data_IF_868958513490
#
_entry.id   IF_868958513490
#
_cell.length_a   1.000
_cell.length_b   1.000
_cell.length_c   1.000
_cell.angle_alpha   90.00
_cell.angle_beta   90.00
_cell.angle_gamma   90.00
#
_symmetry.space_group_name_H-M   'P 1'
#
loop_
_entity.id
_entity.type
_entity.pdbx_description
1 polymer ?
#
# COMPACT_ATOMS: atom_id res chain seq x y z
N UNK A 1 -18.66 4.93 34.55
CA UNK A 1 -17.44 4.19 34.29
C UNK A 1 -18.35 3.27 32.80
N UNK A 2 -19.31 2.40 32.93
CA UNK A 2 -19.80 2.26 31.59
C UNK A 2 -20.08 3.42 30.46
N UNK A 3 -20.75 4.47 30.33
CA UNK A 3 -20.79 5.15 29.59
C UNK A 3 -19.38 5.90 28.19
N UNK A 4 -18.42 5.86 29.75
CA UNK A 4 -17.02 6.69 29.14
C UNK A 4 -16.71 5.15 28.42
N UNK A 5 -16.21 4.17 28.77
CA UNK A 5 -16.16 2.64 27.70
C UNK A 5 -16.76 2.51 26.41
N UNK A 6 -18.69 2.71 26.63
CA UNK A 6 -18.97 2.89 25.23
C UNK A 6 -18.39 4.23 24.49
N UNK A 7 -18.38 5.23 25.07
CA UNK A 7 -17.93 6.39 24.25
C UNK A 7 -16.24 6.09 23.43
N UNK A 8 -15.81 4.98 24.16
CA UNK A 8 -14.11 4.89 23.64
C UNK A 8 -14.42 3.93 22.56
N UNK A 9 -15.59 2.64 22.75
CA UNK A 9 -15.83 1.88 21.97
C UNK A 9 -16.31 2.18 20.85
N UNK A 10 -17.41 3.40 20.57
CA UNK A 10 -18.13 3.52 19.87
C UNK A 10 -16.75 4.48 18.93
N UNK A 11 -15.83 5.11 19.44
CA UNK A 11 -15.26 6.44 18.46
C UNK A 11 -13.80 5.50 17.95
N UNK A 12 -13.38 4.62 19.05
CA UNK A 12 -12.46 3.16 17.88
C UNK A 12 -13.40 2.55 16.87
N UNK A 13 -14.36 1.94 16.78
CA UNK A 13 -15.11 1.59 15.79
C UNK A 13 -14.96 2.65 14.65
N UNK A 14 -15.66 3.54 15.11
CA UNK A 14 -15.72 4.86 14.09
C UNK A 14 -14.76 5.05 13.50
N UNK A 15 -13.39 5.48 14.05
CA UNK A 15 -11.90 5.27 13.26
C UNK A 15 -11.15 4.10 12.26
N UNK A 16 -11.58 2.54 12.88
CA UNK A 16 -11.58 1.38 12.25
C UNK A 16 -12.35 1.49 10.86
N UNK A 17 -13.47 1.77 11.03
CA UNK A 17 -14.43 1.99 9.81
C UNK A 17 -13.60 3.19 8.74
N UNK A 18 -13.30 3.93 9.12
CA UNK A 18 -12.75 4.96 7.95
C UNK A 18 -11.61 4.50 7.63
N UNK A 19 -10.89 4.09 8.48
CA UNK A 19 -9.31 3.52 7.68
C UNK A 19 -9.82 2.20 7.32
N UNK A 20 -10.44 1.60 7.07
CA UNK A 20 -10.96 0.23 6.15
C UNK A 20 -11.21 1.00 4.97
N UNK A 21 -12.54 2.04 4.73
CA UNK A 21 -13.03 2.48 3.68
C UNK A 21 -11.85 3.29 2.74
N UNK A 22 -10.74 4.17 3.64
CA UNK A 22 -9.49 4.67 2.89
C UNK A 22 -8.93 3.52 2.63
N UNK A 23 -8.59 2.65 3.15
CA UNK A 23 -7.54 1.39 2.25
C UNK A 23 -7.85 0.71 1.05
N UNK A 24 -9.06 0.67 1.34
CA UNK A 24 -10.61 0.27 0.04
C UNK A 24 -9.98 0.89 -0.98
N UNK A 25 -10.14 2.12 -0.59
CA UNK A 25 -10.00 3.60 -2.20
C UNK A 25 -9.11 3.53 -2.70
N UNK A 26 -7.66 3.36 -1.87
CA UNK A 26 -6.16 3.18 -2.04
C UNK A 26 -5.46 2.17 -2.74
N UNK A 27 -6.36 1.01 -2.39
CA UNK A 27 -6.44 -0.45 -3.18
C UNK A 27 -6.92 -0.49 -4.55
N UNK A 28 -8.61 0.40 -4.69
CA UNK A 28 -9.10 0.70 -5.91
C UNK A 28 -8.82 1.76 -6.66
N UNK A 29 -7.80 2.63 -6.56
CA UNK A 29 -7.19 3.61 -7.07
C UNK A 29 -5.66 2.87 -8.07
N UNK A 30 -6.02 2.30 -8.94
CA UNK A 30 -4.91 2.05 -9.30
C UNK A 30 -4.98 3.34 -10.54
N UNK A 31 -3.58 3.85 -10.26
CA UNK A 31 -3.52 4.88 -11.05
C UNK A 31 -3.83 4.52 -12.20
N UNK A 32 -4.30 5.66 -13.06
CA UNK A 32 -4.60 5.58 -14.74
C UNK A 32 -3.72 5.35 -15.34
N UNK A 33 -3.28 4.08 -15.71
CA UNK A 33 -2.34 3.82 -16.76
C UNK A 33 -3.00 4.75 -18.04
N UNK A 34 -2.79 5.60 -18.81
CA UNK A 34 -2.84 6.37 -19.84
C UNK A 34 -1.74 5.64 -20.43
N UNK A 35 -1.94 4.21 -20.78
CA UNK A 35 -0.98 4.30 -22.18
C UNK A 35 -0.68 5.36 -23.19
N UNK A 36 -0.49 6.20 -23.02
CA UNK A 36 0.68 7.07 -23.81
C UNK A 36 1.40 6.16 -24.72
N UNK A 37 0.67 5.60 -25.82
CA UNK A 37 1.83 5.61 -27.27
C UNK A 37 2.25 6.72 -27.35
N UNK A 38 3.51 7.43 -27.34
CA UNK A 38 4.36 7.75 -27.74
C UNK A 38 5.04 7.04 -28.89
N UNK A 39 4.93 6.94 -30.00
CA UNK A 39 4.56 7.72 -30.52
C UNK A 39 6.35 8.15 -31.57
N UNK A 40 6.29 7.31 -32.64
CA UNK A 40 7.57 7.78 -34.08
C UNK A 40 8.78 7.34 -33.51
N UNK A 41 9.11 6.74 -34.35
CA UNK A 41 10.63 6.61 -34.77
C UNK A 41 12.20 5.79 -34.63
N UNK A 42 11.95 5.26 -35.66
CA UNK A 42 13.15 4.40 -36.77
C UNK A 42 12.83 2.78 -36.26
N UNK A 43 12.89 2.10 -37.56
CA UNK A 43 13.38 1.05 -38.06
C UNK A 43 14.09 0.32 -37.55
N UNK A 44 14.88 -0.83 -37.00
CA UNK A 44 15.82 -1.55 -37.01
C UNK A 44 16.84 -1.36 -35.32
N UNK A 45 15.84 -1.66 -34.09
CA UNK A 45 15.91 -2.21 -32.72
C UNK A 45 15.04 -3.07 -32.47
N UNK A 46 15.10 -4.35 -31.96
CA UNK A 46 14.50 -4.73 -30.92
C UNK A 46 14.79 -4.71 -29.18
N UNK A 47 14.27 -3.18 -29.05
CA UNK A 47 14.38 -2.31 -27.79
C UNK A 47 13.38 -2.80 -26.94
N UNK A 48 13.53 -3.46 -26.12
CA UNK A 48 13.01 -4.60 -25.06
C UNK A 48 11.97 -3.17 -24.23
N UNK A 49 10.77 -3.04 -24.75
CA UNK A 49 9.59 -2.37 -24.58
C UNK A 49 9.33 -2.77 -23.12
N UNK A 50 10.24 -1.80 -22.53
CA UNK A 50 10.22 -1.37 -21.11
C UNK A 50 8.73 -1.72 -20.49
N UNK A 51 8.36 -2.39 -19.86
CA UNK A 51 6.98 -2.30 -19.00
C UNK A 51 6.89 -0.85 -18.46
N UNK A 52 6.06 -0.32 -18.60
CA UNK A 52 5.96 0.83 -18.36
C UNK A 52 6.30 0.94 -16.64
N UNK A 53 7.60 1.76 -16.32
CA UNK A 53 7.78 1.82 -15.16
C UNK A 53 6.91 2.99 -14.55
N UNK A 54 5.72 2.24 -13.78
CA UNK A 54 5.10 3.06 -12.98
C UNK A 54 4.81 3.31 -11.69
N UNK A 55 4.50 4.18 -10.96
CA UNK A 55 4.27 4.09 -9.96
C UNK A 55 3.02 2.72 -9.00
N UNK A 56 3.37 1.81 -8.38
CA UNK A 56 2.08 0.60 -8.58
C UNK A 56 0.56 1.29 -7.43
N UNK A 57 1.09 2.93 -6.90
CA UNK A 57 -0.13 3.42 -6.19
C UNK A 57 -0.35 4.45 -7.13
N UNK A 58 0.48 5.42 -7.06
CA UNK A 58 -0.44 6.51 -8.30
C UNK A 58 -0.45 6.39 -9.89
N UNK A 59 0.42 5.14 -10.25
CA UNK A 59 0.30 5.02 -11.80
C UNK A 59 1.39 6.24 -12.28
N UNK A 60 1.63 7.37 -11.68
CA UNK A 60 2.54 7.96 -12.13
C UNK A 60 3.97 7.42 -12.62
N UNK A 61 4.21 8.00 -14.11
CA UNK A 61 6.01 7.59 -14.50
C UNK A 61 7.31 7.82 -13.46
N UNK A 62 7.89 6.65 -14.03
CA UNK A 62 8.90 6.48 -12.78
C UNK A 62 10.22 6.96 -13.60
N UNK A 63 10.93 8.04 -13.28
CA UNK A 63 12.02 8.16 -14.13
C UNK A 63 12.77 6.92 -14.01
N UNK A 64 13.94 7.43 -15.26
CA UNK A 64 15.19 6.27 -15.38
C UNK A 64 16.33 6.59 -14.48
N UNK A 65 16.40 8.34 -14.38
CA UNK A 65 17.25 8.69 -13.57
C UNK A 65 17.32 9.23 -12.15
N UNK A 66 16.62 9.86 -11.99
CA UNK A 66 15.67 10.79 -10.53
C UNK A 66 14.15 9.82 -10.54
N UNK A 67 13.81 10.08 -9.20
CA UNK A 67 12.56 9.18 -9.19
C UNK A 67 12.12 8.16 -9.47
N UNK A 68 13.13 7.00 -10.23
CA UNK A 68 12.76 5.32 -9.94
C UNK A 68 12.01 4.36 -9.52
N UNK A 69 11.72 5.42 -8.62
CA UNK A 69 10.86 4.56 -7.59
C UNK A 69 11.41 3.41 -6.61
N UNK A 70 11.12 2.99 -5.55
CA UNK A 70 11.59 1.36 -5.05
C UNK A 70 10.62 0.57 -4.65
N UNK A 71 10.96 -0.69 -4.39
CA UNK A 71 10.01 -1.68 -3.53
C UNK A 71 9.74 -0.90 -2.39
N UNK A 72 8.42 -1.58 -1.92
CA UNK A 72 7.88 -1.33 -0.88
C UNK A 72 8.44 -2.57 0.02
N UNK A 73 9.15 -2.50 1.14
CA UNK A 73 9.71 -3.50 2.15
C UNK A 73 8.31 -4.72 2.21
N UNK A 74 7.24 -4.15 2.78
CA UNK A 74 6.27 -4.50 2.65
C UNK A 74 5.88 -5.78 1.70
N UNK A 75 5.09 -4.91 0.82
CA UNK A 75 4.48 -5.62 -0.39
C UNK A 75 5.53 -5.67 -1.73
N UNK A 76 6.34 -5.42 -2.02
CA UNK A 76 7.36 -5.58 -2.59
C UNK A 76 7.19 -5.11 -4.14
N UNK A 77 6.33 -4.11 -4.46
CA UNK A 77 5.35 -3.52 -4.94
C UNK A 77 6.50 -1.80 -5.34
N UNK A 78 6.99 -1.65 -6.66
CA UNK A 78 7.33 -0.32 -6.82
C UNK A 78 6.84 1.03 -6.80
N UNK A 79 7.12 1.79 -5.72
CA UNK A 79 6.55 3.16 -5.83
C UNK A 79 7.27 4.57 -6.06
N UNK A 80 6.63 5.70 -6.06
CA UNK A 80 7.47 6.72 -6.13
C UNK A 80 7.69 7.53 -4.99
N UNK A 81 8.34 8.26 -4.85
CA UNK A 81 8.78 9.04 -3.57
C UNK A 81 7.57 9.43 -2.79
N UNK A 82 6.52 10.33 -3.54
CA UNK A 82 5.32 10.51 -2.80
C UNK A 82 4.43 9.21 -2.38
N UNK A 83 4.41 8.04 -2.83
CA UNK A 83 3.30 6.99 -2.18
C UNK A 83 3.99 6.71 -1.07
N UNK A 84 5.40 6.92 -0.77
CA UNK A 84 6.37 6.59 0.37
C UNK A 84 5.99 7.05 1.81
N UNK A 85 5.43 6.12 2.79
CA UNK A 85 5.24 6.67 4.15
C UNK A 85 6.24 6.46 5.53
N UNK A 86 7.09 7.33 5.74
CA UNK A 86 8.07 7.38 6.96
C UNK A 86 7.31 6.48 8.20
N UNK A 87 8.40 5.66 8.70
CA UNK A 87 7.87 5.73 10.20
C UNK A 87 8.31 6.78 10.74
N UNK A 88 7.51 7.42 12.09
CA UNK A 88 7.94 8.41 12.50
C UNK A 88 9.46 7.65 13.91
N UNK A 89 9.65 6.31 13.90
CA UNK A 89 10.75 6.57 14.69
C UNK A 89 12.06 5.22 14.19
N UNK A 90 11.82 5.54 12.72
CA UNK A 90 12.76 4.70 11.75
C UNK A 90 12.99 5.64 10.48
N UNK A 91 14.12 5.24 9.52
CA UNK A 91 14.15 6.08 8.44
C UNK A 91 13.61 5.00 7.55
N UNK A 92 13.08 3.99 7.73
CA UNK A 92 12.16 3.16 6.57
C UNK A 92 11.03 3.51 6.79
N UNK A 93 10.57 3.15 5.05
CA UNK A 93 9.38 3.54 4.78
C UNK A 93 8.44 2.31 4.50
N UNK A 94 7.17 2.46 4.09
CA UNK A 94 6.36 1.45 3.47
C UNK A 94 5.66 2.31 2.34
N UNK A 95 4.95 1.73 1.61
CA UNK A 95 4.04 2.38 0.55
C UNK A 95 2.52 2.76 1.18
N UNK A 96 2.04 3.98 1.20
CA UNK A 96 0.44 4.46 1.68
C UNK A 96 -0.35 3.05 2.20
N UNK A 97 -0.57 1.98 1.04
CA UNK A 97 -1.18 1.31 1.49
C UNK A 97 -0.37 0.19 2.89
N UNK A 98 0.20 -0.27 2.80
CA UNK A 98 1.09 -1.36 3.75
C UNK A 98 1.06 -0.19 5.06
N UNK A 99 1.21 1.17 5.03
CA UNK A 99 1.09 1.92 6.24
C UNK A 99 -0.11 1.92 6.75
N UNK A 100 -1.24 2.32 5.97
CA UNK A 100 -2.08 2.41 6.17
C UNK A 100 -3.36 0.74 6.92
N UNK A 101 -2.51 -0.18 6.24
CA UNK A 101 -3.10 -1.69 6.81
C UNK A 101 -2.38 -1.83 8.29
N UNK A 102 -1.09 -1.19 8.45
CA UNK A 102 -0.17 -1.07 9.62
C UNK A 102 -0.97 -0.14 10.55
N UNK A 103 -1.62 0.58 9.99
CA UNK A 103 -2.01 1.57 11.76
C UNK A 103 -3.90 0.99 11.73
N UNK A 104 -4.77 1.10 10.33
CA UNK A 104 -5.96 -0.62 10.76
C UNK A 104 -5.37 -1.87 11.95
N UNK A 105 -4.25 -2.43 11.66
CA UNK A 105 -3.98 -3.29 12.50
C UNK A 105 -3.51 -2.59 14.30
N UNK A 106 -3.30 -1.90 13.86
CA UNK A 106 -3.00 -1.23 15.53
C UNK A 106 -4.53 -0.78 15.76
N UNK A 107 -4.84 -0.21 15.13
CA UNK A 107 -6.24 -0.11 15.33
C UNK A 107 -7.48 -0.83 16.13
N UNK A 108 -7.20 -1.92 15.60
CA UNK A 108 -8.13 -3.12 15.65
C UNK A 108 -7.19 -4.07 16.53
N UNK A 109 -8.02 -4.32 17.72
CA UNK A 109 -7.03 -4.88 18.89
C UNK A 109 -6.89 -6.73 18.01
N UNK A 110 -6.82 -6.92 16.94
CA UNK A 110 -6.32 -8.17 15.91
C UNK A 110 -4.72 -7.81 15.83
N UNK A 111 -3.99 -7.00 16.38
CA UNK A 111 -2.37 -7.14 16.92
C UNK A 111 -1.38 -8.31 16.88
N UNK A 112 -2.41 -9.29 18.01
CA UNK A 112 -1.92 -10.62 17.81
C UNK A 112 -2.56 -11.71 16.56
N UNK A 113 -3.07 -11.43 15.58
CA UNK A 113 -3.72 -12.45 14.68
C UNK A 113 -2.84 -13.58 14.06
N UNK A 114 -1.84 -13.09 13.74
CA UNK A 114 -0.50 -13.73 13.55
C UNK A 114 0.48 -14.97 14.28
N UNK A 115 0.10 -14.83 15.25
CA UNK A 115 -0.03 -15.95 16.44
C UNK A 115 -0.50 -17.21 16.49
N UNK A 116 -2.02 -17.09 15.80
CA UNK A 116 -2.86 -18.21 16.02
C UNK A 116 -3.10 -19.09 14.53
N UNK A 117 -2.38 -18.94 13.65
CA UNK A 117 -2.19 -19.86 12.37
C UNK A 117 -1.53 -20.36 12.42
N UNK A 118 -1.03 -21.53 13.62
CA UNK A 118 -0.26 -22.76 13.53
C UNK A 118 -0.58 -23.60 14.19
N UNK A 119 -1.97 -23.82 14.86
CA UNK A 119 -2.57 -25.19 15.28
C UNK A 119 -4.00 -25.39 14.85
N UNK A 120 -4.54 -25.64 13.63
CA UNK A 120 -5.51 -26.46 13.07
C UNK A 120 -5.04 -27.28 11.82
N UNK A 121 -4.65 -28.42 12.46
CA UNK A 121 -4.54 -29.42 10.98
C UNK A 121 -4.43 -30.51 11.86
N UNK A 122 -5.92 -31.34 12.31
CA UNK A 122 -5.15 -32.63 12.28
C UNK A 122 -6.55 -32.96 13.52
N UNK A 123 -7.79 -33.20 12.30
CA UNK A 123 -9.07 -34.09 13.13
C UNK A 123 -8.89 -35.51 12.34
N UNK A 124 -9.02 -36.37 12.78
CA UNK A 124 -9.03 -37.81 13.13
C UNK A 124 -10.05 -38.04 11.72
#
# INVERSE_FOLDING_TARGET
VLNRDENVRQADAARIMLLRAELFNLRKAKGNVKALVAGGGSLDRPTYIESTRSCSRCGTELGRIINRGAPCRSCRLRVCKGCREFSTRTTDWVCVVCHKQIELQAASEDWMSEYTDGTTTTTT
#
